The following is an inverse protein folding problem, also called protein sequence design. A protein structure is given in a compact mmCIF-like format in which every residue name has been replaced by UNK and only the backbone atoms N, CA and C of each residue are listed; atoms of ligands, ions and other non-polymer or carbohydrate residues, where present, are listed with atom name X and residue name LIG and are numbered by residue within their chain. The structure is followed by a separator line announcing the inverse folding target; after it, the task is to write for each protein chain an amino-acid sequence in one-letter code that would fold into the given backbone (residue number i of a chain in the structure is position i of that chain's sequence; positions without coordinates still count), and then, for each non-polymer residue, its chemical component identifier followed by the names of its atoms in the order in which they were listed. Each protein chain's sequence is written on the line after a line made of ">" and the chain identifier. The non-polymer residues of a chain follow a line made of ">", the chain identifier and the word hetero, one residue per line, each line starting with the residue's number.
data_IF_651260401211
#
_entry.id   IF_651260401211
#
_cell.length_a   1.000
_cell.length_b   1.000
_cell.length_c   1.000
_cell.angle_alpha   90.00
_cell.angle_beta   90.00
_cell.angle_gamma   90.00
#
_symmetry.space_group_name_H-M   'P 1'
#
loop_
_entity.id
_entity.type
_entity.pdbx_description
1 polymer ?
#
# COMPACT_ATOMS: atom_id res chain seq x y z
N UNK A 1 -5.87 -20.40 -7.57
CA UNK A 1 -5.15 -19.07 -7.53
C UNK A 1 -6.41 -18.84 -5.68
N UNK A 2 -5.63 -18.78 -4.87
CA UNK A 2 -5.64 -18.46 -3.70
C UNK A 2 -6.33 -17.21 -4.05
N UNK A 3 -7.42 -16.40 -2.60
CA UNK A 3 -7.93 -15.62 -2.83
C UNK A 3 -6.88 -14.44 -2.47
N UNK A 4 -6.54 -13.23 -2.81
CA UNK A 4 -6.12 -12.39 -2.36
C UNK A 4 -6.61 -11.83 -1.43
N UNK A 5 -5.87 -11.72 0.16
CA UNK A 5 -6.10 -10.93 1.50
C UNK A 5 -5.37 -9.47 1.98
N UNK A 6 -6.44 -8.47 1.63
CA UNK A 6 -5.78 -7.06 1.61
C UNK A 6 -6.16 -6.59 3.25
N UNK A 7 -4.94 -6.25 3.95
CA UNK A 7 -5.28 -5.90 4.80
C UNK A 7 -4.07 -4.35 5.14
N UNK A 8 -4.57 -3.98 6.21
CA UNK A 8 -4.51 -2.30 6.60
C UNK A 8 -3.45 -2.46 7.68
N UNK A 9 -2.95 -1.20 7.85
CA UNK A 9 -2.21 -0.47 8.97
C UNK A 9 -1.62 0.94 8.63
N UNK A 10 -2.10 1.92 9.75
CA UNK A 10 -2.23 3.32 9.96
C UNK A 10 -1.38 3.91 11.01
N UNK A 11 -0.17 4.37 10.51
CA UNK A 11 1.14 5.44 11.59
C UNK A 11 0.55 7.04 11.26
N UNK A 12 0.72 7.63 13.11
CA UNK A 12 0.39 8.87 13.28
C UNK A 12 1.88 9.15 13.65
N UNK A 13 2.95 10.06 13.06
CA UNK A 13 3.93 10.77 13.13
C UNK A 13 3.71 12.76 13.23
N UNK A 14 4.21 12.94 14.01
CA UNK A 14 4.23 13.91 14.57
C UNK A 14 4.95 15.39 13.58
N UNK A 15 4.88 16.57 12.76
CA UNK A 15 5.42 17.16 12.16
C UNK A 15 6.31 17.42 12.89
N UNK A 16 7.64 17.46 12.82
CA UNK A 16 8.78 18.71 13.41
C UNK A 16 8.66 19.73 13.21
N UNK A 17 8.33 20.97 14.53
CA UNK A 17 8.35 21.80 14.24
C UNK A 17 6.82 22.66 14.39
N UNK A 18 5.72 21.76 14.16
CA UNK A 18 4.59 21.92 13.77
C UNK A 18 3.38 20.60 14.86
N UNK A 19 2.23 21.94 14.93
CA UNK A 19 1.31 20.95 15.68
C UNK A 19 0.03 20.28 14.95
N UNK A 20 0.84 20.26 13.87
CA UNK A 20 -0.26 18.78 13.02
C UNK A 20 0.37 17.65 12.68
N UNK A 21 -0.11 16.71 12.63
CA UNK A 21 -0.09 15.09 12.45
C UNK A 21 -0.11 14.81 11.36
N UNK A 22 0.83 14.13 10.40
CA UNK A 22 0.78 13.19 9.69
C UNK A 22 0.23 11.94 9.98
N UNK A 23 -0.68 11.39 8.98
CA UNK A 23 -1.01 9.95 8.69
C UNK A 23 -1.06 9.51 7.55
N UNK A 24 -0.22 8.18 7.74
CA UNK A 24 0.39 7.24 6.78
C UNK A 24 -0.87 5.46 6.63
N UNK A 25 -1.27 5.53 5.69
CA UNK A 25 -1.98 4.37 5.56
C UNK A 25 -1.14 3.48 5.20
N UNK A 26 -0.70 2.08 5.15
CA UNK A 26 -0.51 1.23 4.38
C UNK A 26 -1.50 -0.03 4.23
N UNK A 27 -1.37 -0.42 2.77
CA UNK A 27 -2.29 -1.06 2.53
C UNK A 27 -1.23 -2.24 1.42
N UNK A 28 -1.47 -3.79 2.42
CA UNK A 28 -0.75 -4.82 1.85
C UNK A 28 -1.78 -6.07 1.40
N UNK A 29 -1.46 -6.61 0.22
CA UNK A 29 -2.17 -7.21 -0.49
C UNK A 29 -1.49 -8.75 -0.40
N UNK A 30 -2.11 -9.79 0.24
CA UNK A 30 -1.07 -10.77 -0.05
C UNK A 30 -2.21 -11.55 -0.77
N UNK A 31 -1.36 -13.08 -1.89
CA UNK A 31 -1.63 -13.77 -2.21
C UNK A 31 -0.57 -15.30 -2.57
N UNK A 32 -1.08 -16.10 -2.44
CA UNK A 32 0.03 -17.00 -2.61
C UNK A 32 -0.89 -18.01 -4.17
N UNK A 33 0.18 -17.81 -5.19
CA UNK A 33 0.27 -17.99 -6.73
C UNK A 33 1.17 -19.11 -6.95
N UNK A 34 1.20 -19.72 -8.03
CA UNK A 34 2.05 -20.61 -8.85
C UNK A 34 1.99 -20.73 -10.34
N UNK A 35 1.97 -19.58 -11.21
CA UNK A 35 3.08 -18.64 -11.01
C UNK A 35 3.07 -17.65 -10.53
N UNK A 36 3.92 -16.67 -10.04
CA UNK A 36 3.68 -15.76 -9.44
C UNK A 36 2.85 -13.97 -9.59
N UNK A 37 1.71 -14.06 -8.58
CA UNK A 37 0.96 -13.17 -8.97
C UNK A 37 1.57 -11.41 -9.69
N UNK A 38 1.09 -10.92 -10.53
CA UNK A 38 0.79 -9.61 -11.05
C UNK A 38 -0.18 -8.75 -9.70
N UNK A 39 0.12 -7.79 -9.14
CA UNK A 39 -0.39 -7.03 -8.54
C UNK A 39 -1.25 -5.25 -9.33
N UNK A 40 -2.69 -5.30 -8.88
CA UNK A 40 -2.83 -4.13 -9.71
C UNK A 40 -3.27 -3.33 -8.46
N UNK A 41 -3.46 -1.79 -8.33
CA UNK A 41 -4.18 -0.79 -6.96
C UNK A 41 -5.08 -0.30 -7.80
N UNK A 42 -6.37 0.07 -7.16
CA UNK A 42 -7.26 0.85 -7.87
C UNK A 42 -7.87 1.99 -6.72
N UNK A 43 -8.18 3.00 -6.73
CA UNK A 43 -9.12 3.84 -6.10
C UNK A 43 -10.38 4.18 -6.42
N UNK A 44 -11.26 3.34 -6.19
CA UNK A 44 -12.82 2.74 -6.60
C UNK A 44 -12.42 2.11 -7.99
N UNK A 45 -12.48 2.98 -9.30
CA UNK A 45 -12.80 1.92 -10.83
C UNK A 45 -11.58 2.65 -11.29
N UNK A 46 -10.85 3.74 -10.79
CA UNK A 46 -9.54 4.26 -11.60
C UNK A 46 -8.19 3.14 -11.17
N UNK A 47 -7.35 2.93 -12.18
CA UNK A 47 -6.02 2.51 -11.39
C UNK A 47 -4.63 3.26 -10.65
N UNK A 48 -4.50 2.74 -9.95
CA UNK A 48 -3.38 4.08 -9.27
C UNK A 48 -1.85 3.06 -9.69
N UNK A 49 -0.88 4.40 -10.35
CA UNK A 49 0.01 4.23 -10.82
C UNK A 49 1.23 4.57 -9.73
N UNK A 50 2.52 3.96 -9.54
CA UNK A 50 3.14 4.48 -9.03
C UNK A 50 3.88 6.01 -9.50
N UNK A 51 4.22 6.77 -8.81
CA UNK A 51 4.63 8.37 -9.41
C UNK A 51 4.02 8.86 -9.69
N UNK A 52 2.51 8.57 -10.62
CA UNK A 52 1.40 9.64 -10.67
C UNK A 52 0.26 10.03 -9.65
N UNK A 53 0.13 9.39 -8.55
CA UNK A 53 -0.88 9.70 -7.95
C UNK A 53 0.07 10.26 -6.52
N UNK A 54 0.07 11.46 -6.40
CA UNK A 54 0.31 12.14 -5.08
C UNK A 54 0.55 11.80 -4.03
N UNK A 55 1.18 11.37 -3.23
CA UNK A 55 1.19 11.25 -1.85
C UNK A 55 0.79 8.95 -1.43
N UNK A 56 1.15 9.05 -2.91
CA UNK A 56 1.27 7.16 -2.93
C UNK A 56 2.48 6.21 -3.57
N UNK A 57 2.77 5.33 -2.62
CA UNK A 57 4.35 4.81 -2.66
C UNK A 57 3.67 3.37 -3.02
N UNK A 58 3.56 2.51 -4.43
CA UNK A 58 3.58 0.99 -4.33
C UNK A 58 5.03 0.51 -4.40
N UNK A 59 5.05 -0.82 -3.67
CA UNK A 59 6.44 -1.29 -3.06
C UNK A 59 5.89 -2.80 -3.43
N UNK A 60 7.16 -3.75 -3.46
CA UNK A 60 7.32 -4.72 -2.88
C UNK A 60 7.69 -4.85 -1.56
N UNK A 61 7.13 -5.59 -0.17
CA UNK A 61 8.02 -5.56 1.20
C UNK A 61 9.01 -5.99 0.70
N UNK A 62 10.15 -5.66 0.92
CA UNK A 62 11.72 -6.36 1.15
C UNK A 62 11.49 -7.74 1.68
N UNK A 63 10.83 -7.83 2.90
CA UNK A 63 10.91 -9.37 3.38
C UNK A 63 9.47 -10.16 3.59
N UNK A 64 9.30 -11.13 3.22
CA UNK A 64 8.25 -12.28 3.78
C UNK A 64 8.68 -12.64 4.80
N UNK A 65 8.63 -12.84 5.59
CA UNK A 65 9.24 -13.40 7.15
C UNK A 65 7.95 -14.41 7.04
#
# INVERSE_FOLDING_TARGET
>A
LDKPVLTVHQTVGDVRGNYYQEKTVFLRCTVNSNPPARFIWKRGNKPIEQSKDNGVDIYEPLYTQ
#
